data_IF_017204691661
#
_entry.id   IF_017204691661
#
_cell.length_a   1.000
_cell.length_b   1.000
_cell.length_c   1.000
_cell.angle_alpha   90.00
_cell.angle_beta   90.00
_cell.angle_gamma   90.00
#
_symmetry.space_group_name_H-M   'P 1'
#
loop_
_entity.id
_entity.type
_entity.pdbx_description
1 polymer ?
#
# COMPACT_ATOMS: atom_id res chain seq x y z
N UNK A 1 36.84 1.71 -22.27
CA UNK A 1 35.34 2.36 -22.41
C UNK A 1 34.36 1.25 -21.67
N UNK A 2 34.97 0.90 -20.68
CA UNK A 2 33.51 0.08 -20.08
C UNK A 2 32.35 0.28 -19.79
N UNK A 3 30.91 0.73 -20.37
CA UNK A 3 29.68 0.38 -20.20
C UNK A 3 29.33 -0.84 -18.89
N UNK A 4 29.17 0.40 -18.08
CA UNK A 4 28.28 -0.64 -17.33
C UNK A 4 26.92 -0.08 -17.30
N UNK A 5 26.17 -1.63 -17.62
CA UNK A 5 24.53 -1.42 -17.74
C UNK A 5 24.17 -0.77 -17.23
N UNK A 6 23.26 0.36 -17.49
CA UNK A 6 22.29 0.84 -17.02
C UNK A 6 21.27 0.10 -16.13
N UNK A 7 21.91 -0.42 -14.96
CA UNK A 7 21.10 -0.87 -13.97
C UNK A 7 19.48 -0.42 -13.93
N UNK A 8 18.59 -1.31 -14.53
CA UNK A 8 17.16 -0.93 -14.29
C UNK A 8 16.95 -0.36 -13.28
N UNK A 9 16.53 0.60 -12.75
CA UNK A 9 15.90 0.88 -11.44
C UNK A 9 14.78 -0.34 -10.85
N UNK A 10 15.08 -0.86 -9.77
CA UNK A 10 14.15 -1.98 -9.23
C UNK A 10 12.63 -0.82 -8.94
N UNK A 11 11.63 -0.93 -10.00
CA UNK A 11 10.80 -0.50 -9.89
C UNK A 11 10.09 -1.15 -8.85
N UNK A 12 8.93 -0.95 -7.32
CA UNK A 12 8.37 -1.74 -6.65
C UNK A 12 6.60 -0.92 -6.59
N UNK A 13 5.84 -1.47 -7.08
CA UNK A 13 4.50 -1.29 -6.98
C UNK A 13 4.00 -0.85 -4.99
N UNK A 14 3.91 0.68 -4.63
CA UNK A 14 3.01 0.58 -3.36
C UNK A 14 1.44 1.05 -3.49
N UNK A 15 0.81 0.41 -2.92
CA UNK A 15 -0.32 0.74 -2.51
C UNK A 15 -0.41 2.48 -1.50
N UNK A 16 -0.56 3.26 -0.88
CA UNK A 16 -0.79 4.52 -0.18
C UNK A 16 -2.45 4.44 0.67
N UNK A 17 -1.94 3.63 2.22
CA UNK A 17 -3.53 3.66 2.58
C UNK A 17 -3.45 5.49 3.96
N UNK A 18 -3.92 6.28 3.30
CA UNK A 18 -4.20 7.19 4.33
C UNK A 18 -5.29 8.24 3.27
N UNK A 19 -5.94 9.00 3.66
CA UNK A 19 -7.48 9.66 3.41
C UNK A 19 -7.21 10.21 1.64
N UNK A 20 -7.52 9.06 1.01
CA UNK A 20 -6.80 9.12 -0.60
C UNK A 20 -8.49 8.85 -1.61
N UNK A 21 -8.36 9.79 -2.48
CA UNK A 21 -9.26 9.50 -3.33
C UNK A 21 -9.65 8.10 -3.93
N UNK A 22 -10.66 8.46 -4.79
CA UNK A 22 -10.60 6.75 -5.48
C UNK A 22 -10.03 6.59 -6.67
N UNK A 23 -9.59 5.10 -6.93
CA UNK A 23 -9.18 4.65 -8.30
C UNK A 23 -8.95 2.98 -8.48
N UNK A 24 -8.45 2.25 -7.15
CA UNK A 24 -7.60 0.98 -7.05
C UNK A 24 -8.47 0.33 -5.50
N UNK A 25 -8.67 -0.94 -5.53
CA UNK A 25 -8.79 -1.79 -4.29
C UNK A 25 -8.20 -2.48 -3.84
N UNK A 26 -7.78 -3.29 -2.44
CA UNK A 26 -7.59 -4.33 -2.04
C UNK A 26 -8.38 -5.23 -2.37
N UNK A 27 -7.76 -6.57 -2.75
CA UNK A 27 -8.42 -8.01 -3.33
C UNK A 27 -9.24 -8.81 -2.16
N UNK A 28 -8.62 -8.44 -1.11
CA UNK A 28 -9.11 -9.24 0.39
C UNK A 28 -9.84 -7.95 1.47
N UNK A 29 -10.81 -8.13 2.24
CA UNK A 29 -10.70 -6.82 2.76
C UNK A 29 -9.80 -6.76 4.33
N UNK A 30 -9.74 -5.39 4.70
CA UNK A 30 -8.97 -5.28 5.80
C UNK A 30 -9.66 -4.31 6.34
N UNK A 31 -9.45 -4.38 8.03
CA UNK A 31 -9.96 -3.10 8.50
C UNK A 31 -9.04 -1.56 8.87
N UNK A 32 -9.81 -0.37 8.26
CA UNK A 32 -9.18 0.69 8.98
C UNK A 32 -9.89 1.24 9.56
N UNK A 33 -9.06 1.74 10.47
CA UNK A 33 -9.26 2.64 12.05
C UNK A 33 -8.73 4.03 11.94
N UNK A 34 -9.13 5.02 12.66
CA UNK A 34 -8.74 6.08 12.66
C UNK A 34 -8.53 6.38 14.16
N UNK A 35 -7.51 6.44 14.67
CA UNK A 35 -7.10 6.80 16.26
C UNK A 35 -7.35 8.59 16.12
N UNK A 36 -8.56 8.51 17.27
CA UNK A 36 -9.29 10.20 17.48
C UNK A 36 -7.77 10.90 17.53
N UNK A 37 -7.13 10.72 18.49
CA UNK A 37 -5.50 10.98 19.13
C UNK A 37 -5.26 11.38 17.43
N UNK A 38 -4.88 11.18 16.83
CA UNK A 38 -3.87 11.27 15.49
C UNK A 38 -4.31 11.89 14.28
N UNK A 39 -6.20 11.80 13.94
CA UNK A 39 -6.58 11.73 12.79
C UNK A 39 -5.47 10.50 12.04
N UNK A 40 -5.04 9.74 12.23
CA UNK A 40 -4.05 8.82 11.09
C UNK A 40 -4.68 7.49 11.20
N UNK A 41 -5.18 7.24 9.83
CA UNK A 41 -5.89 5.98 9.29
C UNK A 41 -4.74 4.98 9.11
N UNK A 42 -5.07 3.62 10.06
CA UNK A 42 -4.76 2.81 10.47
C UNK A 42 -5.04 1.62 9.53
N UNK A 43 -4.17 0.90 8.26
CA UNK A 43 -4.65 -0.27 7.91
C UNK A 43 -4.65 -1.87 9.06
N UNK A 44 -4.99 -2.53 9.83
CA UNK A 44 -5.05 -3.00 10.37
C UNK A 44 -4.58 -4.39 9.51
N UNK A 45 -3.49 -5.05 9.69
CA UNK A 45 -3.74 -6.71 8.76
C UNK A 45 -4.12 -7.78 9.45
N UNK A 46 -5.21 -7.69 9.51
CA UNK A 46 -6.51 -8.83 9.47
C UNK A 46 -7.42 -9.04 8.71
N UNK A 47 -6.95 -9.78 7.52
CA UNK A 47 -7.50 -10.49 6.34
C UNK A 47 -8.78 -11.06 6.73
N UNK A 48 -9.66 -10.30 5.81
CA UNK A 48 -10.97 -11.08 5.78
C UNK A 48 -11.97 -10.16 6.59
N UNK A 49 -11.56 -9.40 7.21
CA UNK A 49 -12.25 -8.56 8.24
C UNK A 49 -12.00 -6.85 7.76
N UNK A 50 -13.38 -5.77 8.23
CA UNK A 50 -13.45 -4.78 7.62
C UNK A 50 -14.24 -4.78 6.43
N UNK A 51 -13.46 -3.87 5.41
CA UNK A 51 -13.63 -3.63 3.73
C UNK A 51 -12.88 -3.48 2.70
N UNK A 52 -13.02 -3.16 2.03
CA UNK A 52 -12.52 -3.25 0.50
C UNK A 52 -11.78 -1.81 0.82
N UNK A 53 -10.82 -1.59 1.08
CA UNK A 53 -10.02 0.12 0.69
C UNK A 53 -10.12 0.47 -0.38
N UNK A 54 -9.75 1.77 -0.45
CA UNK A 54 -9.84 2.31 -2.05
C UNK A 54 -8.79 3.39 -1.72
N UNK A 55 -7.63 3.17 -2.93
CA UNK A 55 -6.64 3.86 -2.62
C UNK A 55 -6.03 4.05 -4.27
N UNK A 56 -4.82 4.32 -4.07
CA UNK A 56 -3.58 4.86 -5.62
C UNK A 56 -2.40 3.87 -5.53
N UNK A 57 -2.18 3.33 -6.53
CA UNK A 57 -0.76 2.70 -6.88
C UNK A 57 0.47 3.30 -7.51
N UNK A 58 1.37 3.91 -6.87
CA UNK A 58 2.39 4.79 -7.04
C UNK A 58 3.71 3.11 -7.36
N UNK A 59 4.67 3.59 -8.32
CA UNK A 59 5.81 2.89 -9.04
C UNK A 59 6.71 3.62 -8.39
N UNK A 60 7.39 3.22 -7.08
CA UNK A 60 8.97 3.60 -6.53
C UNK A 60 10.29 3.22 -6.82
N UNK A 61 11.14 3.65 -6.78
CA UNK A 61 12.62 2.93 -6.84
C UNK A 61 12.69 3.13 -5.49
N UNK A 62 13.76 2.17 -5.27
CA UNK A 62 14.26 1.22 -4.13
C UNK A 62 14.98 2.75 -2.88
N UNK A 63 14.83 3.63 -3.37
CA UNK A 63 15.55 4.77 -2.46
C UNK A 63 14.67 5.15 -1.79
N UNK A 64 13.19 5.84 -3.05
CA UNK A 64 11.98 6.41 -2.52
C UNK A 64 11.29 5.15 -1.17
N UNK A 65 11.72 3.97 -1.67
CA UNK A 65 11.00 2.54 -0.97
C UNK A 65 12.09 2.57 0.37
N UNK A 66 13.07 2.53 0.50
CA UNK A 66 13.48 2.49 1.90
C UNK A 66 13.14 3.75 2.49
N UNK A 67 12.70 5.18 1.67
CA UNK A 67 12.83 6.13 2.96
C UNK A 67 11.20 6.36 3.38
N UNK A 68 10.55 5.72 2.51
CA UNK A 68 9.11 4.90 3.27
C UNK A 68 9.04 4.36 4.43
N UNK A 69 9.79 3.29 4.37
CA UNK A 69 10.06 2.22 5.40
C UNK A 69 10.58 3.03 6.56
N UNK A 70 11.32 4.25 6.50
CA UNK A 70 11.86 5.17 7.76
C UNK A 70 10.74 6.06 8.37
N UNK A 71 10.28 6.52 7.44
CA UNK A 71 9.01 7.23 7.51
C UNK A 71 7.84 7.09 8.04
N UNK A 72 7.30 5.51 7.93
CA UNK A 72 6.23 4.60 8.47
C UNK A 72 7.07 3.87 9.54
N UNK A 73 7.82 4.33 9.70
CA UNK A 73 8.69 3.48 11.30
C UNK A 73 8.60 1.48 11.15
N UNK A 74 9.00 1.12 9.44
CA UNK A 74 9.16 -0.31 9.52
C UNK A 74 10.68 -1.03 9.98
N UNK A 75 10.36 -2.08 11.33
CA UNK A 75 9.09 -3.12 10.81
C UNK A 75 8.39 -2.78 12.09
N UNK A 76 8.56 -1.49 12.89
CA UNK A 76 8.01 -1.69 14.39
C UNK A 76 6.09 -1.14 14.49
N UNK A 77 6.39 -0.21 13.89
CA UNK A 77 4.80 0.54 13.97
C UNK A 77 4.04 0.20 12.73
N UNK A 78 4.79 0.50 11.45
CA UNK A 78 4.09 -0.52 10.34
C UNK A 78 4.82 -1.71 9.74
N UNK A 79 4.13 -2.55 9.06
CA UNK A 79 5.03 -3.69 8.07
C UNK A 79 4.49 -3.57 6.81
N UNK A 80 5.29 -3.32 6.10
CA UNK A 80 5.58 -3.72 4.37
C UNK A 80 5.45 -5.17 4.56
N UNK A 81 4.00 -5.18 3.74
CA UNK A 81 3.93 -6.68 2.94
C UNK A 81 3.15 -6.49 1.65
N UNK A 82 3.52 -7.46 1.11
CA UNK A 82 2.99 -7.70 0.02
C UNK A 82 1.60 -8.44 -0.65
N UNK A 83 0.80 -7.67 -1.00
CA UNK A 83 -0.63 -7.95 -1.13
C UNK A 83 -1.29 -7.71 -2.43
N UNK A 84 -1.97 -8.80 -2.99
CA UNK A 84 -3.00 -8.45 -4.49
C UNK A 84 -4.20 -7.37 -4.20
N UNK A 85 -3.63 -6.60 -5.66
CA UNK A 85 -4.73 -5.45 -5.47
C UNK A 85 -5.42 -5.46 -6.54
N UNK A 86 -6.48 -5.19 -6.89
CA UNK A 86 -7.32 -5.17 -7.79
C UNK A 86 -7.49 -3.78 -8.89
N UNK A 87 -7.27 -4.10 -9.91
CA UNK A 87 -7.34 -2.48 -10.80
C UNK A 87 -8.37 -2.55 -11.26
N UNK A 88 -8.88 -1.14 -10.93
CA UNK A 88 -10.14 -0.70 -11.07
C UNK A 88 -9.88 0.23 -12.50
N UNK A 89 -9.28 0.83 -12.27
CA UNK A 89 -8.97 1.79 -13.41
C UNK A 89 -6.99 2.14 -13.25
N UNK A 90 -6.80 2.18 -15.06
CA UNK A 90 -5.31 2.23 -15.12
C UNK A 90 -4.91 3.84 -16.20
N UNK A 91 -4.62 4.72 -15.15
CA UNK A 91 -4.26 6.24 -15.78
C UNK A 91 -2.86 5.92 -15.72
N UNK A 92 -1.88 5.74 -16.79
CA UNK A 92 -0.47 6.25 -16.88
C UNK A 92 -0.12 6.00 -18.65
N UNK A 93 0.65 7.04 -18.72
CA UNK A 93 1.29 6.54 -19.96
C UNK A 93 2.49 6.31 -20.20
N UNK A 94 2.99 5.13 -20.47
CA UNK A 94 4.06 4.37 -21.08
C UNK A 94 5.50 4.32 -20.19
N UNK A 95 5.02 4.28 -18.79
CA UNK A 95 6.49 4.09 -18.16
C UNK A 95 6.37 2.86 -16.73
N UNK A 96 5.24 1.94 -17.19
CA UNK A 96 4.98 0.75 -16.14
C UNK A 96 5.03 -0.42 -17.71
N UNK A 97 5.78 -1.86 -16.67
CA UNK A 97 6.37 -3.02 -17.09
C UNK A 97 6.00 -3.19 -18.55
N UNK A 98 6.26 -4.41 -19.50
CA UNK A 98 6.27 -4.42 -20.66
C UNK A 98 4.99 -4.69 -20.97
N UNK A 99 4.44 -5.29 -19.82
CA UNK A 99 2.55 -5.66 -20.58
C UNK A 99 1.61 -5.01 -19.46
N UNK A 100 0.89 -3.56 -20.32
CA UNK A 100 -0.82 -3.20 -19.28
C UNK A 100 -1.39 -4.33 -18.77
N UNK A 101 -1.33 -4.16 -17.43
CA UNK A 101 -2.62 -4.97 -16.94
C UNK A 101 -3.86 -4.51 -17.87
N UNK A 102 -4.49 -5.62 -17.86
CA UNK A 102 -5.92 -5.93 -18.09
C UNK A 102 -6.73 -5.05 -16.97
N UNK A 103 -7.49 -4.29 -17.45
CA UNK A 103 -9.10 -3.71 -16.25
C UNK A 103 -9.22 -5.03 -15.90
N UNK A 104 -9.33 -5.20 -14.63
CA UNK A 104 -9.64 -6.33 -13.97
C UNK A 104 -8.64 -7.26 -13.35
N UNK A 105 -7.67 -7.32 -13.67
CA UNK A 105 -6.39 -7.92 -13.40
C UNK A 105 -5.73 -7.46 -12.08
N UNK A 106 -5.33 -8.80 -11.06
CA UNK A 106 -4.85 -8.27 -9.38
C UNK A 106 -3.24 -8.44 -10.10
N UNK A 107 -2.98 -7.44 -9.26
CA UNK A 107 -1.56 -7.23 -9.15
C UNK A 107 -0.68 -7.78 -7.55
N UNK A 108 0.81 -7.62 -7.68
CA UNK A 108 1.42 -7.37 -6.14
C UNK A 108 2.07 -6.60 -5.90
N UNK A 109 1.55 -5.82 -5.19
CA UNK A 109 1.76 -4.39 -4.35
C UNK A 109 2.41 -4.57 -3.46
N UNK A 110 3.57 -3.58 -2.54
CA UNK A 110 3.66 -4.01 -1.46
C UNK A 110 2.21 -2.32 -0.34
N UNK A 111 2.17 -2.77 0.37
CA UNK A 111 1.29 -2.28 1.75
C UNK A 111 1.22 -2.27 2.99
N UNK A 112 2.07 -1.40 3.48
CA UNK A 112 2.40 -0.97 4.78
C UNK A 112 1.21 -1.31 5.85
N UNK A 113 0.96 -2.08 6.18
CA UNK A 113 -0.34 -2.63 7.49
C UNK A 113 0.45 -2.81 8.82
N UNK A 114 -0.44 -1.82 9.85
CA UNK A 114 0.20 -2.67 11.66
C UNK A 114 -0.69 -3.66 12.08
N UNK A 115 0.43 -4.57 12.87
CA UNK A 115 0.10 -5.53 13.55
C UNK A 115 0.49 -5.13 14.80
N UNK A 116 0.37 -4.48 15.13
CA UNK A 116 0.65 -3.24 16.75
C UNK A 116 -1.05 -2.72 17.38
N UNK A 117 -1.88 -3.56 16.71
CA UNK A 117 -3.08 -3.22 17.48
C UNK A 117 -3.59 -4.39 18.56
N UNK A 118 -2.64 -4.71 18.59
CA UNK A 118 -2.50 -5.64 20.07
C UNK A 118 -2.13 -4.71 21.08
N UNK A 119 -1.90 -3.68 21.44
CA UNK A 119 -2.24 -2.49 22.56
C UNK A 119 -3.33 -1.72 22.31
N UNK A 120 -4.08 -1.81 23.46
CA UNK A 120 -5.46 -1.73 24.31
C UNK A 120 -6.03 -0.55 23.35
N UNK A 121 -5.44 0.55 23.11
CA UNK A 121 -5.29 1.81 22.44
C UNK A 121 -6.18 1.88 20.86
N UNK A 122 -6.19 0.65 20.78
CA UNK A 122 -6.44 0.67 19.28
C UNK A 122 -7.79 -0.76 18.89
N UNK A 123 -8.22 -1.07 19.88
CA UNK A 123 -9.27 -1.98 20.11
C UNK A 123 -10.74 -1.25 20.01
N UNK A 124 -10.61 0.19 20.64
CA UNK A 124 -11.86 1.01 20.16
C UNK A 124 -12.32 1.02 18.95
N UNK A 125 -13.77 0.41 18.82
CA UNK A 125 -14.67 0.39 17.82
C UNK A 125 -15.56 2.08 17.47
N UNK A 126 -14.49 2.91 16.58
CA UNK A 126 -15.63 3.90 16.20
C UNK A 126 -15.93 3.86 14.55
N UNK A 127 -17.18 3.22 13.71
CA UNK A 127 -18.14 4.38 13.64
C UNK A 127 -19.32 3.43 13.16
N UNK A 128 -20.86 3.87 13.71
CA UNK A 128 -22.20 3.78 13.69
C UNK A 128 -22.28 4.41 12.42
#
# INVERSE_FOLDING_TARGET
MVFLPLQKKKKANIVVYGTLKREQTNHTKYPLVTVEEANIPFLLNIAGTGRRIIGEIYSVDEQLLHFLDDFDGCPNWYQRTPKGIEILEWKGADDLPDERPAVISIITCFVYSTTCYQSESLQSPSLS
#
